data_IF_406856969570
#
_entry.id   IF_406856969570
#
_cell.length_a   1.000
_cell.length_b   1.000
_cell.length_c   1.000
_cell.angle_alpha   90.00
_cell.angle_beta   90.00
_cell.angle_gamma   90.00
#
_symmetry.space_group_name_H-M   'P 1'
#
loop_
_entity.id
_entity.type
_entity.pdbx_description
1 polymer ?
#
# COMPACT_ATOMS: atom_id res chain seq x y z
N UNK A 1 -7.06 -4.45 -25.86
CA UNK A 1 -6.42 -4.67 -25.02
C UNK A 1 -5.06 -5.51 -24.76
N UNK A 2 -3.69 -5.01 -24.38
CA UNK A 2 -2.23 -6.16 -24.50
C UNK A 2 -2.56 -6.46 -22.85
N UNK A 3 -2.48 -8.01 -23.06
CA UNK A 3 -2.74 -9.05 -21.94
C UNK A 3 -1.73 -8.56 -20.86
N UNK A 4 -0.42 -7.37 -21.04
CA UNK A 4 0.39 -6.87 -19.98
C UNK A 4 -0.57 -6.06 -18.88
N UNK A 5 -1.04 -5.23 -19.59
CA UNK A 5 -2.07 -3.76 -18.92
C UNK A 5 -3.03 -4.27 -18.14
N UNK A 6 -3.92 -5.46 -18.28
CA UNK A 6 -4.68 -6.21 -17.66
C UNK A 6 -3.62 -6.69 -16.38
N UNK A 7 -2.96 -7.77 -16.84
CA UNK A 7 -2.40 -7.96 -15.41
C UNK A 7 -1.89 -7.38 -15.05
N UNK A 8 -0.93 -6.25 -14.89
CA UNK A 8 -0.38 -5.26 -14.38
C UNK A 8 -1.82 -4.70 -13.53
N UNK A 9 -3.06 -4.00 -13.91
CA UNK A 9 -3.66 -3.83 -13.46
C UNK A 9 -4.43 -5.20 -12.00
N UNK A 10 -4.36 -5.94 -12.40
CA UNK A 10 -4.62 -7.38 -12.14
C UNK A 10 -3.82 -7.44 -10.48
N UNK A 11 -2.47 -7.62 -10.91
CA UNK A 11 -1.32 -7.37 -9.90
C UNK A 11 -1.38 -6.54 -8.81
N UNK A 12 -1.33 -5.34 -9.37
CA UNK A 12 -1.79 -3.94 -8.36
C UNK A 12 -3.07 -4.55 -7.73
N UNK A 13 -3.94 -4.59 -7.76
CA UNK A 13 -5.27 -5.04 -7.27
C UNK A 13 -4.76 -6.14 -6.22
N UNK A 14 -4.19 -7.15 -6.29
CA UNK A 14 -3.89 -8.11 -5.69
C UNK A 14 -3.62 -8.11 -4.51
N UNK A 15 -2.12 -7.03 -4.92
CA UNK A 15 -0.95 -6.67 -3.97
C UNK A 15 -1.59 -5.55 -3.40
N UNK A 16 -2.72 -4.68 -3.45
CA UNK A 16 -3.19 -3.76 -2.44
C UNK A 16 -4.30 -4.45 -1.40
N UNK A 17 -4.89 -5.34 -1.79
CA UNK A 17 -6.00 -6.14 -1.16
C UNK A 17 -5.35 -7.06 -0.28
N UNK A 18 -4.00 -8.10 -0.69
CA UNK A 18 -3.26 -8.57 0.17
C UNK A 18 -2.40 -7.60 1.29
N UNK A 19 -2.00 -6.72 0.72
CA UNK A 19 -1.42 -5.65 1.55
C UNK A 19 -2.73 -4.83 2.77
N UNK A 20 -3.92 -4.84 2.56
CA UNK A 20 -5.04 -4.38 3.05
C UNK A 20 -5.06 -5.69 4.37
N UNK A 21 -5.24 -7.17 4.22
CA UNK A 21 -5.58 -8.10 4.91
C UNK A 21 -4.35 -8.39 5.79
N UNK A 22 -3.22 -8.00 5.68
CA UNK A 22 -2.09 -8.12 6.31
C UNK A 22 -1.76 -6.87 7.49
N UNK A 23 -2.30 -5.66 7.16
CA UNK A 23 -2.43 -5.07 8.02
C UNK A 23 -3.66 -5.34 9.20
N UNK A 24 -4.17 -4.91 8.48
CA UNK A 24 -5.92 -5.72 9.39
C UNK A 24 -5.38 -7.35 10.66
N UNK A 25 -4.25 -8.03 10.05
CA UNK A 25 -3.97 -9.04 10.50
C UNK A 25 -3.19 -8.65 11.63
N UNK A 26 -2.36 -7.69 11.21
CA UNK A 26 -0.96 -6.87 12.27
C UNK A 26 -1.81 -6.37 13.43
N UNK A 27 -3.09 -5.47 12.99
CA UNK A 27 -3.78 -4.72 13.65
C UNK A 27 -4.43 -5.33 14.64
N UNK A 28 -4.88 -6.40 14.20
CA UNK A 28 -6.00 -7.58 15.48
C UNK A 28 -4.71 -8.77 16.13
N UNK A 29 -3.61 -8.29 15.71
CA UNK A 29 -2.73 -9.27 16.39
C UNK A 29 -2.45 -8.37 17.77
N UNK A 30 -1.97 -7.19 17.40
CA UNK A 30 -1.23 -6.64 18.67
C UNK A 30 -2.71 -5.77 19.63
N UNK A 31 -3.62 -5.64 18.94
CA UNK A 31 -4.69 -5.67 20.01
C UNK A 31 -5.02 -6.38 20.90
N UNK A 32 -4.61 -7.72 20.53
CA UNK A 32 -4.89 -9.07 21.61
C UNK A 32 -3.42 -9.23 22.46
N UNK A 33 -2.34 -8.48 21.90
CA UNK A 33 -0.73 -8.81 22.21
C UNK A 33 -0.68 -7.50 23.72
N UNK A 34 -1.61 -6.62 23.72
CA UNK A 34 -0.97 -5.42 24.73
C UNK A 34 -1.93 -4.19 24.16
N UNK A 35 -2.70 -3.78 25.36
CA UNK A 35 -3.57 -2.26 25.05
C UNK A 35 -3.01 -1.35 25.69
N UNK A 36 -1.67 -1.36 26.14
CA UNK A 36 -0.64 0.29 26.54
C UNK A 36 -0.98 1.42 25.30
N UNK A 37 -0.43 2.63 25.82
CA UNK A 37 -0.54 3.65 24.92
C UNK A 37 0.24 3.63 23.60
N UNK A 38 1.36 2.97 23.13
CA UNK A 38 2.32 3.07 21.99
C UNK A 38 1.43 1.70 21.46
N UNK A 39 1.18 0.63 21.75
CA UNK A 39 0.28 -0.11 21.12
C UNK A 39 -0.84 -0.09 20.33
N UNK A 40 -2.26 0.85 20.93
CA UNK A 40 -2.93 1.26 20.52
C UNK A 40 -3.01 2.08 19.34
N UNK A 41 -1.79 3.39 19.30
CA UNK A 41 -1.63 3.83 18.44
C UNK A 41 -0.94 3.04 17.11
N UNK A 42 -0.20 2.70 16.99
CA UNK A 42 0.45 1.44 16.02
C UNK A 42 -1.01 0.26 15.00
N UNK A 43 -1.89 0.08 16.26
CA UNK A 43 -2.82 -0.33 15.73
C UNK A 43 -3.69 0.34 15.46
N UNK A 44 -3.85 1.78 15.39
CA UNK A 44 -4.62 2.30 14.75
C UNK A 44 -4.49 2.79 13.70
N UNK A 45 -2.74 2.90 13.48
CA UNK A 45 -2.16 3.16 12.09
C UNK A 45 -2.27 1.80 11.07
N UNK A 46 -2.13 0.84 11.65
CA UNK A 46 -2.08 -0.17 10.77
C UNK A 46 -3.77 -0.27 10.36
N UNK A 47 -4.07 -0.62 11.35
CA UNK A 47 -5.87 -0.37 10.93
C UNK A 47 -6.41 0.80 9.95
N UNK A 48 -5.94 1.87 10.07
CA UNK A 48 -6.10 3.20 9.23
C UNK A 48 -5.97 2.74 7.63
N UNK A 49 -4.50 2.03 7.71
CA UNK A 49 -4.14 1.65 6.66
C UNK A 49 -4.73 0.52 5.61
N UNK A 50 -4.90 -0.76 6.49
CA UNK A 50 -5.82 -1.60 6.27
C UNK A 50 -7.30 -0.77 5.16
N UNK A 51 -8.12 0.25 6.20
CA UNK A 51 -8.96 0.50 5.52
C UNK A 51 -8.52 1.52 4.71
N UNK A 52 -7.50 2.19 4.27
CA UNK A 52 -6.97 2.84 3.36
C UNK A 52 -6.97 2.11 2.29
N UNK A 53 -6.07 1.00 1.83
CA UNK A 53 -6.09 0.13 0.67
C UNK A 53 -7.37 -0.92 0.39
N UNK A 54 -8.14 -1.06 1.18
CA UNK A 54 -9.75 -1.84 0.78
C UNK A 54 -10.55 -1.05 -0.33
N UNK A 55 -11.08 0.01 -0.34
CA UNK A 55 -11.97 1.02 -1.23
C UNK A 55 -10.92 0.68 -2.03
N UNK A 56 -9.27 1.25 -1.84
CA UNK A 56 -8.59 1.93 -3.37
C UNK A 56 -8.79 -0.20 -4.02
N UNK A 57 -8.33 -0.63 -3.30
CA UNK A 57 -8.62 -2.23 -4.08
C UNK A 57 -9.54 -2.52 -4.98
N UNK A 58 -11.02 -2.02 -4.31
CA UNK A 58 -12.33 -1.84 -4.64
C UNK A 58 -12.45 -1.45 -5.96
N UNK A 59 -11.87 0.10 -6.03
CA UNK A 59 -12.01 0.87 -7.00
C UNK A 59 -10.79 0.72 -8.05
N UNK A 60 -9.93 -0.07 -7.85
CA UNK A 60 -9.78 -1.06 -9.30
C UNK A 60 -10.25 -2.00 -9.63
N UNK A 61 -10.99 -2.79 -8.88
CA UNK A 61 -11.88 -3.74 -9.91
C UNK A 61 -12.81 -2.87 -10.31
N UNK A 62 -13.37 -2.28 -10.14
CA UNK A 62 -14.73 -1.21 -10.69
C UNK A 62 -14.35 -0.48 -11.90
N UNK A 63 -12.83 0.32 -11.59
CA UNK A 63 -12.60 0.68 -12.67
C UNK A 63 -11.06 0.71 -13.44
N UNK A 64 -11.30 -0.50 -13.51
CA UNK A 64 -9.76 -0.74 -13.92
C UNK A 64 -9.45 -0.20 -15.12
N UNK A 65 -10.06 0.54 -15.97
CA UNK A 65 -9.33 1.11 -17.10
C UNK A 65 -10.14 2.70 -17.45
N UNK A 66 -10.79 2.94 -16.36
CA UNK A 66 -11.38 4.54 -16.69
C UNK A 66 -10.71 5.20 -16.29
N UNK A 67 -9.96 4.56 -14.70
CA UNK A 67 -8.93 6.23 -14.01
C UNK A 67 -7.93 5.26 -13.61
N UNK A 68 -6.90 6.13 -14.00
CA UNK A 68 -5.94 6.35 -13.24
C UNK A 68 -5.43 6.33 -11.66
N UNK A 69 -6.17 7.03 -11.43
CA UNK A 69 -6.25 7.70 -10.04
C UNK A 69 -5.98 6.59 -9.22
N UNK A 70 -6.49 5.61 -8.71
CA UNK A 70 -6.53 4.81 -7.83
C UNK A 70 -4.79 3.76 -7.61
N UNK A 71 -4.23 3.84 -8.58
CA UNK A 71 -3.03 3.42 -8.83
C UNK A 71 -2.03 4.41 -8.32
N UNK A 72 -2.47 6.19 -8.71
CA UNK A 72 -1.34 6.75 -8.47
C UNK A 72 -2.07 7.03 -6.99
N UNK A 73 -2.64 6.86 -6.32
CA UNK A 73 -3.37 7.05 -4.70
C UNK A 73 -2.49 5.75 -4.27
N UNK A 74 -2.84 4.66 -4.39
CA UNK A 74 -1.75 3.40 -3.58
C UNK A 74 -0.44 3.69 -3.91
N UNK A 75 -0.07 4.20 -5.04
CA UNK A 75 1.68 4.21 -4.79
C UNK A 75 2.10 5.51 -3.67
N UNK A 76 1.24 6.45 -3.99
CA UNK A 76 1.41 7.55 -2.69
C UNK A 76 1.24 7.32 -1.41
N UNK A 77 0.18 6.43 -1.18
CA UNK A 77 0.06 5.86 0.30
C UNK A 77 1.07 4.90 0.95
N UNK A 78 1.78 4.31 -0.23
CA UNK A 78 2.94 3.26 -0.03
C UNK A 78 3.71 3.98 0.50
N UNK A 79 4.28 5.00 -0.27
CA UNK A 79 5.34 5.47 -0.21
C UNK A 79 5.42 6.29 1.36
N UNK A 80 4.24 7.10 1.14
CA UNK A 80 4.20 7.25 2.68
C UNK A 80 4.01 6.44 3.97
N UNK A 81 3.75 4.96 3.70
CA UNK A 81 4.02 4.56 4.88
C UNK A 81 5.01 3.96 5.00
N UNK A 82 5.85 3.63 3.57
CA UNK A 82 7.47 3.01 4.01
C UNK A 82 8.45 4.05 4.25
N UNK A 83 7.96 5.48 4.37
CA UNK A 83 8.54 6.98 4.74
C UNK A 83 8.70 6.76 6.16
N UNK A 84 7.39 6.66 6.73
CA UNK A 84 7.29 6.94 8.06
C UNK A 84 7.45 5.20 8.66
N UNK A 85 7.38 4.17 8.15
CA UNK A 85 8.28 2.89 8.49
C UNK A 85 10.27 3.57 8.84
N UNK A 86 10.11 3.90 7.26
CA UNK A 86 12.02 4.47 7.83
C UNK A 86 12.46 5.24 8.77
N UNK A 87 11.34 6.72 9.04
CA UNK A 87 11.65 7.08 10.05
C UNK A 87 11.74 6.59 11.33
N UNK A 88 10.17 5.99 11.55
CA UNK A 88 10.29 5.51 13.00
C UNK A 88 11.06 4.27 13.91
N UNK A 89 12.36 4.03 12.32
CA UNK A 89 13.43 2.87 12.69
C UNK A 89 14.41 4.66 13.06
N UNK A 90 14.68 5.57 12.41
CA UNK A 90 15.72 6.65 12.79
C UNK A 90 15.53 7.53 13.53
N UNK A 91 14.36 7.97 14.33
CA UNK A 91 14.34 8.57 14.82
C UNK A 91 13.19 8.17 15.86
N UNK A 92 12.94 8.65 17.30
CA UNK A 92 12.16 8.14 18.32
C UNK A 92 11.04 8.81 17.87
N UNK A 93 9.86 8.47 16.81
CA UNK A 93 8.73 9.16 16.83
C UNK A 93 7.69 9.38 17.83
N UNK A 94 7.16 10.41 18.30
CA UNK A 94 6.31 10.60 19.43
C UNK A 94 4.73 9.82 19.45
N UNK A 95 4.72 9.44 18.73
CA UNK A 95 3.21 8.74 18.20
C UNK A 95 3.52 6.60 17.97
N UNK A 96 5.29 6.50 17.78
CA UNK A 96 5.31 5.16 17.81
C UNK A 96 6.30 4.91 18.37
N UNK A 97 7.21 5.26 18.81
CA UNK A 97 8.59 4.95 19.73
C UNK A 97 9.27 4.52 18.62
N UNK A 98 10.55 4.05 18.78
CA UNK A 98 11.64 3.50 18.16
C UNK A 98 11.04 1.88 18.31
N UNK A 99 11.21 1.30 17.14
CA UNK A 99 10.76 0.28 17.00
C UNK A 99 12.07 -0.64 16.48
N UNK A 100 12.97 -1.47 17.08
CA UNK A 100 14.43 -2.00 17.18
C UNK A 100 14.31 -3.13 15.90
N UNK A 101 13.20 -3.83 16.43
CA UNK A 101 12.90 -5.19 15.53
C UNK A 101 12.33 -5.15 14.33
N UNK A 102 12.55 -5.99 13.23
CA UNK A 102 12.35 -5.95 12.07
C UNK A 102 11.33 -7.64 12.10
N UNK A 103 10.22 -7.42 11.98
CA UNK A 103 9.94 -8.63 11.90
C UNK A 103 9.33 -9.03 10.50
N UNK A 104 9.17 -10.55 10.07
CA UNK A 104 9.03 -11.14 8.93
C UNK A 104 7.56 -10.30 8.04
N UNK A 105 6.66 -9.94 9.11
CA UNK A 105 5.60 -9.37 8.77
C UNK A 105 6.04 -7.88 8.42
N UNK A 106 6.67 -7.41 8.95
CA UNK A 106 7.08 -5.75 8.63
C UNK A 106 8.18 -6.12 7.17
N UNK A 107 8.63 -6.66 6.76
CA UNK A 107 9.77 -6.85 5.85
C UNK A 107 8.36 -7.22 4.47
N UNK A 108 7.18 -7.89 4.79
CA UNK A 108 6.12 -8.50 3.60
C UNK A 108 5.30 -7.61 3.34
N UNK A 109 5.25 -6.67 4.07
CA UNK A 109 4.27 -5.07 3.92
C UNK A 109 4.69 -4.08 3.18
N UNK A 110 6.61 -4.13 3.38
CA UNK A 110 7.34 -3.19 2.70
C UNK A 110 7.50 -3.84 1.64
N UNK A 111 7.62 -5.22 0.99
CA UNK A 111 7.66 -5.67 -0.15
C UNK A 111 6.52 -5.49 -0.79
N UNK A 112 5.40 -5.55 -0.39
CA UNK A 112 4.18 -5.96 -1.20
C UNK A 112 4.06 -3.96 -1.57
N UNK A 113 3.89 -3.18 -0.69
CA UNK A 113 4.24 -1.60 -0.93
C UNK A 113 4.80 -1.39 -1.74
N UNK A 114 6.07 -1.94 -1.80
CA UNK A 114 7.24 -1.59 -3.08
C UNK A 114 6.67 -2.06 -4.44
N UNK A 115 5.79 -3.53 -4.23
CA UNK A 115 5.54 -3.81 -5.56
C UNK A 115 4.33 -3.06 -6.05
N UNK A 116 3.70 -2.38 -5.24
CA UNK A 116 2.30 -1.95 -5.59
C UNK A 116 3.17 -0.47 -6.31
N UNK A 117 4.28 0.34 -5.77
CA UNK A 117 4.93 1.40 -6.33
C UNK A 117 5.21 1.08 -7.54
N UNK A 118 5.98 0.28 -8.04
CA UNK A 118 6.83 -0.18 -8.99
C UNK A 118 5.38 -0.65 -10.20
N UNK A 119 5.04 -1.38 -9.78
CA UNK A 119 4.02 -1.56 -10.77
C UNK A 119 3.19 -0.39 -10.96
N UNK A 120 2.66 0.36 -10.39
CA UNK A 120 1.70 1.47 -10.47
C UNK A 120 2.65 2.21 -11.62
N UNK A 121 4.10 2.65 -11.19
CA UNK A 121 4.73 3.79 -12.04
C UNK A 121 5.01 2.96 -13.89
N UNK A 122 4.98 1.52 -13.43
CA UNK A 122 4.91 1.13 -15.14
C UNK A 122 3.86 1.35 -15.72
N UNK A 123 2.37 0.77 -15.29
CA UNK A 123 1.21 1.29 -15.82
C UNK A 123 0.96 2.41 -16.03
N UNK A 124 1.17 3.54 -15.43
CA UNK A 124 0.75 5.15 -15.72
C UNK A 124 2.08 5.61 -16.53
N UNK A 125 3.08 5.05 -16.61
CA UNK A 125 4.07 5.48 -17.78
C UNK A 125 3.46 4.51 -19.14
N UNK A 126 3.25 3.64 -19.31
CA UNK A 126 2.19 2.90 -20.40
C UNK A 126 0.83 3.52 -20.88
N UNK A 127 0.08 4.19 -19.74
CA UNK A 127 -0.86 4.63 -20.10
C UNK A 127 -1.09 6.25 -20.54
N UNK A 128 0.49 6.35 -20.32
CA UNK A 128 0.58 8.06 -21.22
C UNK A 128 1.13 8.08 -21.94
N UNK A 129 1.95 6.88 -23.10
CA UNK A 129 2.42 6.56 -23.50
C UNK A 129 1.16 6.37 -25.04
N UNK A 130 0.14 5.49 -24.58
CA UNK A 130 -0.82 5.35 -25.20
C UNK A 130 -1.88 6.59 -25.80
N UNK A 131 -1.63 7.56 -24.81
CA UNK A 131 -2.51 8.78 -24.50
C UNK A 131 -1.59 9.54 -25.74
N UNK A 132 -0.77 9.51 -26.17
CA UNK A 132 -0.14 10.59 -26.66
C UNK A 132 0.14 9.98 -28.73
N UNK A 133 0.15 8.48 -28.85
CA UNK A 133 -0.03 8.02 -29.60
C UNK A 133 -1.53 8.26 -30.65
N UNK A 134 -2.91 8.40 -30.17
CA UNK A 134 -3.76 8.69 -30.43
C UNK A 134 -4.29 10.65 -30.81
N UNK A 135 -2.72 11.26 -29.84
CA UNK A 135 -3.13 12.50 -30.61
C UNK A 135 -2.47 13.27 -31.35
N UNK A 136 -1.55 12.20 -32.82
CA UNK A 136 -1.06 12.26 -33.78
C UNK A 136 -1.99 11.63 -34.83
#
# INVERSE_FOLDING_TARGET
MDRLTSGLIALITLLALSNSGLYFFVAYSQMQESADGPSQIETMLFATAAISYLPLGIWMIKNRLHSRAPYVIASLLSVALVGLYVISRTVSLPVVGLQEDIGVIDLSAKALQGGIIALSIVLVLKWNKAKIQHSL
#
